data_IF_633750073475
#
_entry.id   IF_633750073475
#
_cell.length_a   1.000
_cell.length_b   1.000
_cell.length_c   1.000
_cell.angle_alpha   90.00
_cell.angle_beta   90.00
_cell.angle_gamma   90.00
#
_symmetry.space_group_name_H-M   'P 1'
#
loop_
_entity.id
_entity.type
_entity.pdbx_description
1 polymer ?
2 non-polymer ?
3 non-polymer ?
4 water ?
#
# COMPACT_ATOMS: atom_id res chain seq x y z
N UNK A 17 20.85 -18.92 -12.40
CA UNK A 17 19.67 -18.50 -11.58
C UNK A 17 19.02 -17.23 -12.13
N UNK A 18 17.78 -17.35 -12.64
CA UNK A 18 17.03 -16.23 -13.20
C UNK A 18 16.56 -15.21 -12.16
N UNK A 19 16.13 -14.04 -12.62
CA UNK A 19 15.68 -12.96 -11.73
C UNK A 19 14.35 -12.32 -12.16
N UNK A 20 13.67 -11.67 -11.22
CA UNK A 20 12.43 -10.94 -11.48
C UNK A 20 12.66 -9.44 -11.37
N UNK A 21 12.15 -8.67 -12.33
CA UNK A 21 12.23 -7.23 -12.32
C UNK A 21 10.89 -6.61 -11.89
N UNK A 22 10.87 -6.00 -10.71
CA UNK A 22 9.65 -5.38 -10.19
C UNK A 22 9.66 -3.89 -10.47
N UNK A 23 8.51 -3.37 -10.91
CA UNK A 23 8.39 -1.97 -11.32
C UNK A 23 7.16 -1.32 -10.69
N UNK A 24 7.38 -0.17 -10.03
CA UNK A 24 6.27 0.64 -9.53
C UNK A 24 6.37 2.07 -10.06
N UNK A 25 5.62 2.36 -11.12
CA UNK A 25 5.59 3.69 -11.72
C UNK A 25 4.57 4.60 -11.05
N UNK A 26 5.06 5.53 -10.25
CA UNK A 26 4.24 6.61 -9.72
C UNK A 26 4.19 7.73 -10.74
N UNK A 27 3.41 8.77 -10.44
CA UNK A 27 3.33 9.94 -11.33
C UNK A 27 4.66 10.69 -11.40
N UNK A 28 5.36 10.74 -10.27
CA UNK A 28 6.59 11.51 -10.14
C UNK A 28 7.88 10.70 -10.29
N UNK A 29 7.78 9.37 -10.16
CA UNK A 29 8.96 8.49 -10.10
C UNK A 29 8.78 7.08 -10.65
N UNK A 30 9.89 6.33 -10.72
CA UNK A 30 9.88 4.90 -11.03
C UNK A 30 10.74 4.14 -10.02
N UNK A 31 10.08 3.37 -9.15
CA UNK A 31 10.77 2.51 -8.21
C UNK A 31 10.93 1.11 -8.80
N UNK A 32 12.09 0.50 -8.59
CA UNK A 32 12.32 -0.85 -9.10
C UNK A 32 13.12 -1.72 -8.13
N UNK A 33 13.04 -3.03 -8.35
CA UNK A 33 13.82 -4.02 -7.60
C UNK A 33 14.11 -5.24 -8.44
N UNK A 34 15.30 -5.81 -8.27
CA UNK A 34 15.68 -7.05 -8.93
C UNK A 34 15.84 -8.15 -7.89
N UNK A 35 14.90 -9.09 -7.87
CA UNK A 35 14.89 -10.18 -6.91
C UNK A 35 15.28 -11.50 -7.55
N UNK A 36 16.04 -12.32 -6.82
CA UNK A 36 16.45 -13.64 -7.29
C UNK A 36 15.28 -14.61 -7.25
N UNK A 37 15.03 -15.28 -8.38
CA UNK A 37 13.95 -16.26 -8.48
C UNK A 37 14.12 -17.40 -7.47
N UNK A 38 15.37 -17.83 -7.27
CA UNK A 38 15.69 -18.98 -6.43
C UNK A 38 15.37 -18.79 -4.94
N UNK A 39 15.52 -17.57 -4.44
CA UNK A 39 15.42 -17.33 -2.99
C UNK A 39 14.51 -16.16 -2.60
N UNK A 40 14.05 -15.39 -3.59
CA UNK A 40 13.27 -14.16 -3.36
C UNK A 40 14.06 -13.07 -2.62
N UNK A 41 15.37 -13.06 -2.85
CA UNK A 41 16.27 -12.08 -2.22
C UNK A 41 16.42 -10.83 -3.08
N UNK A 42 16.58 -9.68 -2.44
CA UNK A 42 16.82 -8.41 -3.15
C UNK A 42 18.28 -8.34 -3.61
N UNK A 43 18.49 -8.33 -4.93
CA UNK A 43 19.83 -8.22 -5.50
C UNK A 43 20.19 -6.77 -5.85
N UNK A 44 19.17 -5.98 -6.16
CA UNK A 44 19.34 -4.60 -6.56
C UNK A 44 18.06 -3.82 -6.29
N UNK A 45 18.20 -2.52 -6.03
CA UNK A 45 17.06 -1.63 -5.86
C UNK A 45 17.45 -0.20 -6.24
N UNK A 46 16.51 0.54 -6.79
CA UNK A 46 16.76 1.93 -7.18
C UNK A 46 15.52 2.75 -7.50
N UNK A 47 15.73 4.04 -7.73
CA UNK A 47 14.66 4.98 -8.04
C UNK A 47 15.02 5.90 -9.21
N UNK A 48 14.03 6.19 -10.05
CA UNK A 48 14.18 7.16 -11.13
C UNK A 48 13.23 8.33 -10.86
N UNK A 49 13.77 9.39 -10.27
CA UNK A 49 12.97 10.50 -9.74
C UNK A 49 12.92 11.71 -10.68
N UNK A 50 11.96 12.61 -10.43
CA UNK A 50 11.79 13.83 -11.22
C UNK A 50 11.40 13.53 -12.66
N UNK A 51 10.32 12.77 -12.81
CA UNK A 51 9.89 12.28 -14.12
C UNK A 51 9.09 13.31 -14.92
N UNK A 52 9.33 13.32 -16.24
CA UNK A 52 8.72 14.27 -17.19
C UNK A 52 9.10 15.74 -16.95
N UNK A 53 9.83 16.00 -15.88
CA UNK A 53 10.30 17.35 -15.55
C UNK A 53 11.53 17.74 -16.36
N UNK A 54 12.05 18.94 -16.10
CA UNK A 54 13.25 19.44 -16.77
C UNK A 54 14.50 18.65 -16.34
N UNK A 55 14.48 18.14 -15.11
CA UNK A 55 15.58 17.33 -14.58
C UNK A 55 15.14 15.97 -14.06
N UNK A 56 15.66 14.92 -14.69
CA UNK A 56 15.40 13.54 -14.28
C UNK A 56 16.71 12.83 -13.93
N UNK A 57 16.71 12.12 -12.80
CA UNK A 57 17.91 11.44 -12.32
C UNK A 57 17.62 10.03 -11.79
N UNK A 58 18.66 9.18 -11.82
CA UNK A 58 18.57 7.80 -11.36
C UNK A 58 19.55 7.52 -10.24
N UNK A 59 19.07 6.85 -9.19
CA UNK A 59 19.91 6.45 -8.07
C UNK A 59 19.69 4.98 -7.76
N UNK A 60 20.78 4.21 -7.79
CA UNK A 60 20.73 2.77 -7.50
C UNK A 60 21.59 2.47 -6.28
N UNK A 61 20.98 1.86 -5.26
CA UNK A 61 21.63 1.55 -3.98
C UNK A 61 22.26 2.78 -3.29
N UNK A 62 21.95 3.96 -3.80
CA UNK A 62 22.59 5.20 -3.36
C UNK A 62 24.07 5.24 -3.73
N UNK A 63 24.40 4.72 -4.92
CA UNK A 63 25.78 4.71 -5.42
C UNK A 63 26.20 6.10 -5.88
N UNK A 64 25.57 6.56 -6.96
CA UNK A 64 25.84 7.88 -7.52
C UNK A 64 24.62 8.34 -8.31
N UNK A 65 23.93 9.40 -7.81
CA UNK A 65 22.75 9.95 -8.50
C UNK A 65 23.09 10.52 -9.89
N UNK A 66 23.08 9.66 -10.90
CA UNK A 66 23.35 10.05 -12.28
C UNK A 66 22.13 10.74 -12.88
N UNK A 67 22.34 11.92 -13.46
CA UNK A 67 21.24 12.76 -13.94
C UNK A 67 21.18 12.94 -15.47
N UNK A 68 20.22 12.27 -16.09
CA UNK A 68 19.91 12.50 -17.50
C UNK A 68 18.74 13.47 -17.61
N UNK A 69 19.06 14.76 -17.63
CA UNK A 69 18.07 15.84 -17.57
C UNK A 69 17.00 15.76 -18.65
N UNK A 70 15.75 16.01 -18.25
CA UNK A 70 14.58 15.97 -19.14
C UNK A 70 14.43 14.63 -19.87
N UNK A 71 13.93 13.63 -19.14
CA UNK A 71 13.76 12.29 -19.68
C UNK A 71 12.39 11.71 -19.30
N UNK A 72 11.77 11.02 -20.26
CA UNK A 72 10.45 10.41 -20.06
C UNK A 72 10.52 9.00 -19.47
N UNK A 73 9.35 8.40 -19.26
CA UNK A 73 9.23 7.07 -18.65
C UNK A 73 10.03 6.00 -19.38
N UNK A 74 10.15 6.14 -20.69
CA UNK A 74 10.90 5.20 -21.52
C UNK A 74 12.42 5.38 -21.37
N UNK A 75 12.85 6.64 -21.32
CA UNK A 75 14.28 6.98 -21.22
C UNK A 75 14.90 6.49 -19.92
N UNK A 76 14.19 6.69 -18.81
CA UNK A 76 14.63 6.25 -17.49
C UNK A 76 14.65 4.73 -17.38
N UNK A 77 13.64 4.09 -17.96
CA UNK A 77 13.56 2.63 -17.98
C UNK A 77 14.67 2.04 -18.85
N UNK A 78 15.08 2.80 -19.87
CA UNK A 78 16.22 2.44 -20.72
C UNK A 78 17.53 2.67 -19.98
N UNK A 79 17.53 3.61 -19.03
CA UNK A 79 18.69 3.88 -18.19
C UNK A 79 18.96 2.73 -17.21
N UNK A 80 17.88 2.20 -16.62
CA UNK A 80 17.96 1.03 -15.74
C UNK A 80 18.37 -0.19 -16.58
N UNK A 81 17.89 -0.24 -17.81
CA UNK A 81 18.24 -1.30 -18.75
C UNK A 81 19.75 -1.38 -19.00
N UNK A 82 20.39 -0.22 -19.18
CA UNK A 82 21.85 -0.13 -19.31
C UNK A 82 22.54 -0.69 -18.06
N UNK A 83 22.01 -0.33 -16.89
CA UNK A 83 22.58 -0.71 -15.60
C UNK A 83 22.44 -2.19 -15.28
N UNK A 84 21.43 -2.82 -15.87
CA UNK A 84 21.24 -4.26 -15.73
C UNK A 84 22.26 -5.02 -16.57
N UNK A 85 22.65 -4.44 -17.70
CA UNK A 85 23.73 -4.98 -18.53
C UNK A 85 25.08 -4.80 -17.85
N UNK A 86 25.28 -3.61 -17.28
CA UNK A 86 26.51 -3.27 -16.57
C UNK A 86 26.81 -4.28 -15.45
N UNK A 87 25.79 -4.61 -14.67
CA UNK A 87 25.94 -5.55 -13.56
C UNK A 87 25.73 -7.01 -14.00
N UNK A 88 25.74 -7.22 -15.32
CA UNK A 88 25.69 -8.54 -15.95
C UNK A 88 24.60 -9.48 -15.43
N UNK A 89 23.36 -9.00 -15.47
CA UNK A 89 22.20 -9.81 -15.09
C UNK A 89 21.02 -9.59 -16.03
N UNK A 90 21.25 -8.79 -17.07
CA UNK A 90 20.22 -8.43 -18.05
C UNK A 90 19.55 -9.64 -18.70
N UNK A 91 20.35 -10.63 -19.09
CA UNK A 91 19.88 -11.80 -19.81
C UNK A 91 19.29 -12.86 -18.87
N UNK A 92 19.39 -12.60 -17.56
CA UNK A 92 18.86 -13.52 -16.55
C UNK A 92 17.42 -13.15 -16.16
N UNK A 93 16.98 -11.97 -16.58
CA UNK A 93 15.61 -11.49 -16.32
C UNK A 93 14.59 -12.38 -17.03
N UNK A 94 13.93 -13.24 -16.26
CA UNK A 94 12.93 -14.15 -16.79
C UNK A 94 11.52 -13.57 -16.74
N UNK A 95 11.28 -12.68 -15.78
CA UNK A 95 9.95 -12.13 -15.54
C UNK A 95 10.02 -10.65 -15.16
N UNK A 96 8.96 -9.91 -15.51
CA UNK A 96 8.82 -8.51 -15.09
C UNK A 96 7.44 -8.27 -14.47
N UNK A 97 7.44 -7.85 -13.21
CA UNK A 97 6.20 -7.58 -12.48
C UNK A 97 5.87 -6.09 -12.41
N UNK A 98 4.64 -5.75 -12.75
CA UNK A 98 4.19 -4.37 -12.69
C UNK A 98 3.14 -4.17 -11.60
N UNK A 99 3.42 -3.23 -10.70
CA UNK A 99 2.44 -2.81 -9.71
C UNK A 99 1.47 -1.86 -10.40
N UNK A 100 0.18 -2.18 -10.31
CA UNK A 100 -0.87 -1.36 -10.88
C UNK A 100 -1.66 -0.72 -9.73
N UNK A 101 -2.02 0.54 -9.90
CA UNK A 101 -2.75 1.27 -8.89
C UNK A 101 -4.20 0.80 -8.73
N UNK A 102 -4.95 0.83 -9.83
CA UNK A 102 -6.38 0.55 -9.79
C UNK A 102 -6.74 -0.52 -10.82
N UNK A 103 -7.16 -1.68 -10.33
CA UNK A 103 -7.59 -2.78 -11.19
C UNK A 103 -9.09 -2.73 -11.47
N UNK A 104 -9.75 -1.74 -10.89
CA UNK A 104 -11.20 -1.59 -11.02
C UNK A 104 -11.94 -2.81 -10.53
N UNK A 105 -12.96 -3.20 -11.28
CA UNK A 105 -13.80 -4.33 -10.93
C UNK A 105 -13.41 -5.57 -11.75
N UNK A 106 -12.52 -5.36 -12.71
CA UNK A 106 -12.15 -6.37 -13.71
C UNK A 106 -11.13 -7.40 -13.23
N UNK A 107 -10.28 -7.00 -12.29
CA UNK A 107 -9.17 -7.86 -11.87
C UNK A 107 -9.29 -8.42 -10.45
N UNK A 108 -9.38 -9.74 -10.35
CA UNK A 108 -9.55 -10.43 -9.08
C UNK A 108 -8.22 -11.01 -8.59
N UNK A 109 -7.33 -11.28 -9.54
CA UNK A 109 -6.01 -11.83 -9.25
C UNK A 109 -4.97 -11.21 -10.18
N UNK A 110 -3.72 -11.61 -10.01
CA UNK A 110 -2.64 -11.17 -10.91
C UNK A 110 -2.72 -11.93 -12.23
N UNK A 111 -2.41 -11.22 -13.32
CA UNK A 111 -2.52 -11.77 -14.68
C UNK A 111 -1.22 -11.59 -15.47
N UNK A 112 -1.01 -12.49 -16.43
CA UNK A 112 0.06 -12.32 -17.41
C UNK A 112 -0.35 -11.22 -18.38
N UNK A 113 0.48 -10.20 -18.53
CA UNK A 113 0.15 -9.04 -19.37
C UNK A 113 0.03 -9.40 -20.85
N UNK A 114 -1.16 -9.17 -21.39
CA UNK A 114 -1.44 -9.32 -22.81
C UNK A 114 -2.19 -8.08 -23.28
N UNK A 115 -2.31 -7.92 -24.61
CA UNK A 115 -3.05 -6.80 -25.20
C UNK A 115 -4.39 -6.54 -24.51
N UNK A 116 -5.11 -7.63 -24.21
CA UNK A 116 -6.39 -7.56 -23.52
C UNK A 116 -6.29 -6.77 -22.22
N UNK A 117 -5.32 -7.15 -21.40
CA UNK A 117 -5.10 -6.54 -20.09
C UNK A 117 -4.81 -5.04 -20.25
N UNK A 118 -3.96 -4.69 -21.21
CA UNK A 118 -3.62 -3.30 -21.49
C UNK A 118 -4.87 -2.47 -21.76
N UNK A 119 -5.77 -3.01 -22.57
CA UNK A 119 -7.06 -2.37 -22.84
C UNK A 119 -7.87 -2.24 -21.56
N UNK A 120 -7.92 -3.33 -20.79
CA UNK A 120 -8.67 -3.37 -19.55
C UNK A 120 -8.11 -2.43 -18.48
N UNK A 121 -6.79 -2.22 -18.47
CA UNK A 121 -6.16 -1.25 -17.58
C UNK A 121 -6.51 0.17 -18.01
N UNK A 122 -6.55 0.41 -19.32
CA UNK A 122 -6.97 1.70 -19.88
C UNK A 122 -8.45 1.98 -19.61
N UNK A 123 -9.25 0.91 -19.62
CA UNK A 123 -10.70 1.01 -19.38
C UNK A 123 -11.05 1.50 -17.98
N UNK A 124 -10.32 1.02 -16.98
CA UNK A 124 -10.56 1.43 -15.58
C UNK A 124 -9.75 2.66 -15.17
N UNK A 125 -8.81 3.06 -16.04
CA UNK A 125 -7.95 4.21 -15.79
C UNK A 125 -8.64 5.48 -15.24
N UNK A 126 -9.82 5.85 -15.81
CA UNK A 126 -10.50 7.05 -15.30
C UNK A 126 -10.66 7.12 -13.78
N UNK A 127 -10.76 5.95 -13.14
CA UNK A 127 -10.93 5.85 -11.68
C UNK A 127 -9.72 6.37 -10.92
N UNK A 128 -8.52 6.10 -11.44
CA UNK A 128 -7.30 6.66 -10.89
C UNK A 128 -6.40 7.14 -12.03
N UNK A 129 -6.76 8.29 -12.65
CA UNK A 129 -6.16 8.72 -13.92
C UNK A 129 -4.66 9.04 -13.81
N UNK A 130 -4.29 9.77 -12.76
CA UNK A 130 -2.89 10.16 -12.55
C UNK A 130 -1.97 8.95 -12.46
N UNK A 131 -2.27 8.06 -11.52
CA UNK A 131 -1.40 6.93 -11.19
C UNK A 131 -1.39 5.81 -12.25
N UNK A 132 -2.55 5.53 -12.84
CA UNK A 132 -2.68 4.45 -13.82
C UNK A 132 -1.99 4.68 -15.17
N UNK A 133 -1.98 5.93 -15.64
CA UNK A 133 -1.30 6.26 -16.89
C UNK A 133 0.20 6.01 -16.76
N UNK A 134 0.74 6.32 -15.59
CA UNK A 134 2.14 6.05 -15.27
C UNK A 134 2.44 4.56 -15.35
N UNK A 135 1.54 3.74 -14.80
CA UNK A 135 1.67 2.29 -14.85
C UNK A 135 1.67 1.78 -16.29
N UNK A 136 0.79 2.35 -17.11
CA UNK A 136 0.68 2.01 -18.53
C UNK A 136 1.89 2.46 -19.34
N UNK A 137 2.46 3.62 -18.96
CA UNK A 137 3.70 4.10 -19.56
C UNK A 137 4.84 3.13 -19.27
N UNK A 138 4.84 2.59 -18.05
CA UNK A 138 5.84 1.63 -17.61
C UNK A 138 5.71 0.26 -18.25
N UNK A 139 4.46 -0.17 -18.48
CA UNK A 139 4.21 -1.47 -19.11
C UNK A 139 4.67 -1.45 -20.57
N UNK A 140 4.37 -0.37 -21.27
CA UNK A 140 4.79 -0.20 -22.66
C UNK A 140 6.32 -0.12 -22.77
N UNK A 141 6.93 0.67 -21.88
CA UNK A 141 8.38 0.83 -21.83
C UNK A 141 9.09 -0.52 -21.61
N UNK A 142 8.61 -1.29 -20.64
CA UNK A 142 9.18 -2.60 -20.33
C UNK A 142 8.95 -3.59 -21.48
N UNK A 143 7.77 -3.50 -22.11
CA UNK A 143 7.46 -4.30 -23.28
C UNK A 143 8.42 -4.01 -24.44
N UNK A 144 8.67 -2.71 -24.68
CA UNK A 144 9.57 -2.25 -25.73
C UNK A 144 11.00 -2.79 -25.55
N UNK A 145 11.55 -2.58 -24.35
CA UNK A 145 12.94 -2.94 -24.05
C UNK A 145 13.13 -4.44 -23.84
N UNK A 146 12.18 -5.08 -23.16
CA UNK A 146 12.22 -6.51 -22.92
C UNK A 146 11.10 -7.19 -23.71
N UNK A 147 11.46 -7.87 -24.82
CA UNK A 147 10.47 -8.37 -25.76
C UNK A 147 9.95 -9.77 -25.44
N UNK A 148 10.85 -10.74 -25.36
CA UNK A 148 10.49 -12.13 -25.08
C UNK A 148 10.50 -12.45 -23.59
N UNK A 149 10.33 -11.42 -22.77
CA UNK A 149 10.24 -11.59 -21.33
C UNK A 149 8.78 -11.54 -20.90
N UNK A 150 8.33 -12.63 -20.29
CA UNK A 150 7.00 -12.73 -19.71
C UNK A 150 6.78 -11.58 -18.73
N UNK A 151 5.61 -10.95 -18.81
CA UNK A 151 5.30 -9.83 -17.93
C UNK A 151 3.98 -9.99 -17.19
N UNK A 152 3.99 -9.60 -15.92
CA UNK A 152 2.84 -9.79 -15.02
C UNK A 152 2.33 -8.44 -14.49
N UNK A 153 1.01 -8.30 -14.45
CA UNK A 153 0.38 -7.15 -13.81
C UNK A 153 -0.15 -7.57 -12.44
N UNK A 154 0.19 -6.78 -11.42
CA UNK A 154 -0.25 -7.03 -10.05
C UNK A 154 -0.93 -5.77 -9.52
N UNK A 155 -2.14 -5.95 -9.00
CA UNK A 155 -3.03 -4.83 -8.71
C UNK A 155 -3.19 -4.58 -7.22
N UNK A 156 -3.16 -3.31 -6.83
CA UNK A 156 -3.35 -2.90 -5.43
C UNK A 156 -4.74 -3.20 -4.92
N UNK A 157 -5.67 -3.43 -5.84
CA UNK A 157 -7.09 -3.57 -5.52
C UNK A 157 -7.62 -5.01 -5.51
N UNK A 158 -6.99 -5.88 -6.30
CA UNK A 158 -7.52 -7.22 -6.57
C UNK A 158 -7.94 -8.03 -5.34
N UNK A 159 -7.14 -7.96 -4.29
CA UNK A 159 -7.37 -8.70 -3.04
C UNK A 159 -8.69 -8.33 -2.37
N UNK A 160 -9.16 -7.11 -2.64
CA UNK A 160 -10.37 -6.59 -2.00
C UNK A 160 -11.66 -6.88 -2.76
N UNK A 161 -11.54 -7.55 -3.90
CA UNK A 161 -12.72 -7.87 -4.74
C UNK A 161 -13.61 -8.96 -4.15
N UNK A 162 -13.17 -9.57 -3.04
CA UNK A 162 -13.97 -10.58 -2.35
C UNK A 162 -15.06 -9.95 -1.47
N UNK A 163 -14.97 -8.65 -1.23
CA UNK A 163 -15.98 -7.90 -0.47
C UNK A 163 -17.40 -8.06 -1.02
N UNK A 164 -18.35 -8.24 -0.12
CA UNK A 164 -19.77 -8.32 -0.48
C UNK A 164 -20.34 -6.91 -0.72
N UNK A 165 -21.45 -6.80 -1.49
CA UNK A 165 -22.01 -5.49 -1.83
C UNK A 165 -22.28 -4.61 -0.60
N UNK A 166 -22.82 -5.21 0.44
CA UNK A 166 -23.04 -4.53 1.73
C UNK A 166 -21.79 -3.82 2.25
N UNK A 167 -20.62 -4.35 1.89
CA UNK A 167 -19.35 -3.81 2.34
C UNK A 167 -18.73 -2.79 1.39
N UNK A 168 -19.07 -2.86 0.11
CA UNK A 168 -18.49 -1.93 -0.87
C UNK A 168 -19.42 -0.87 -1.46
N UNK A 169 -20.72 -0.99 -1.20
CA UNK A 169 -21.68 0.01 -1.69
C UNK A 169 -21.70 1.28 -0.86
N UNK A 170 -21.83 2.41 -1.53
CA UNK A 170 -22.00 3.70 -0.86
C UNK A 170 -23.48 4.07 -0.77
N UNK A 171 -23.80 4.95 0.18
CA UNK A 171 -25.18 5.41 0.36
C UNK A 171 -25.71 6.20 -0.82
N UNK A 172 -24.85 6.47 -1.80
CA UNK A 172 -25.20 7.22 -3.00
C UNK A 172 -26.23 6.47 -3.85
N UNK A 173 -26.99 7.21 -4.71
CA UNK A 173 -27.98 6.58 -5.58
C UNK A 173 -27.37 5.45 -6.41
N UNK A 174 -28.14 4.38 -6.57
CA UNK A 174 -27.72 3.19 -7.30
C UNK A 174 -27.07 3.50 -8.66
N UNK A 175 -27.58 4.53 -9.32
CA UNK A 175 -27.14 4.91 -10.67
C UNK A 175 -25.62 5.05 -10.76
N UNK A 176 -25.05 5.77 -9.78
CA UNK A 176 -23.61 6.03 -9.72
C UNK A 176 -22.77 4.76 -9.73
N UNK A 177 -23.25 3.71 -9.06
CA UNK A 177 -22.56 2.42 -9.05
C UNK A 177 -22.70 1.69 -10.39
N UNK A 178 -23.94 1.58 -10.88
CA UNK A 178 -24.22 0.76 -12.06
C UNK A 178 -23.69 1.32 -13.38
N UNK A 179 -23.73 2.64 -13.54
CA UNK A 179 -23.32 3.28 -14.79
C UNK A 179 -21.94 3.96 -14.76
N UNK A 180 -21.46 4.32 -13.57
CA UNK A 180 -20.17 5.01 -13.44
C UNK A 180 -19.13 4.23 -12.62
N UNK A 181 -19.60 3.27 -11.82
CA UNK A 181 -18.72 2.40 -11.05
C UNK A 181 -18.23 2.96 -9.73
N UNK A 182 -19.04 3.83 -9.13
CA UNK A 182 -18.71 4.42 -7.82
C UNK A 182 -19.02 3.43 -6.69
N UNK A 183 -17.97 2.77 -6.23
CA UNK A 183 -18.03 1.85 -5.10
C UNK A 183 -16.70 1.87 -4.34
N UNK A 184 -16.66 1.15 -3.22
CA UNK A 184 -15.43 0.93 -2.48
C UNK A 184 -14.58 -0.10 -3.22
N UNK A 185 -13.31 0.23 -3.42
CA UNK A 185 -12.38 -0.70 -4.04
C UNK A 185 -11.32 -1.16 -3.05
N UNK A 186 -10.66 -0.19 -2.40
CA UNK A 186 -9.65 -0.47 -1.38
C UNK A 186 -8.26 -0.65 -1.96
N UNK A 187 -7.25 -0.26 -1.18
CA UNK A 187 -5.87 -0.30 -1.65
C UNK A 187 -4.95 -0.98 -0.64
N UNK A 188 -3.66 -1.10 -1.00
CA UNK A 188 -2.68 -1.86 -0.21
C UNK A 188 -2.96 -3.36 -0.22
N UNK A 189 -3.71 -3.82 -1.23
CA UNK A 189 -4.12 -5.22 -1.34
C UNK A 189 -2.97 -6.21 -1.30
N UNK A 190 -1.93 -5.93 -2.09
CA UNK A 190 -0.74 -6.78 -2.15
C UNK A 190 -0.11 -6.96 -0.77
N UNK A 191 0.09 -5.84 -0.08
CA UNK A 191 0.60 -5.86 1.29
C UNK A 191 -0.35 -6.66 2.20
N UNK A 192 -1.63 -6.28 2.20
CA UNK A 192 -2.64 -6.96 3.01
C UNK A 192 -2.67 -8.46 2.74
N UNK A 193 -2.56 -8.83 1.47
CA UNK A 193 -2.50 -10.24 1.05
C UNK A 193 -1.25 -10.92 1.60
N UNK A 194 -0.09 -10.29 1.40
CA UNK A 194 1.18 -10.86 1.83
C UNK A 194 1.22 -11.08 3.34
N UNK A 195 0.97 -9.99 4.08
CA UNK A 195 0.99 -9.98 5.54
C UNK A 195 0.03 -11.04 6.10
N UNK A 196 -1.21 -11.04 5.60
CA UNK A 196 -2.22 -12.01 6.03
C UNK A 196 -1.76 -13.44 5.84
N UNK A 197 -1.26 -13.76 4.64
CA UNK A 197 -0.70 -15.09 4.37
C UNK A 197 0.34 -15.44 5.42
N UNK A 198 1.30 -14.54 5.61
CA UNK A 198 2.38 -14.71 6.59
C UNK A 198 1.88 -14.93 8.01
N UNK A 199 0.76 -14.29 8.36
CA UNK A 199 0.19 -14.40 9.70
C UNK A 199 -0.34 -15.79 10.00
N UNK A 200 -0.77 -16.51 8.97
CA UNK A 200 -1.25 -17.87 9.14
C UNK A 200 -0.16 -18.79 9.63
N UNK A 201 1.07 -18.57 9.15
CA UNK A 201 2.22 -19.36 9.58
C UNK A 201 2.66 -18.99 10.99
N UNK A 202 2.90 -17.70 11.21
CA UNK A 202 3.40 -17.20 12.49
C UNK A 202 2.45 -17.50 13.66
N UNK A 203 1.15 -17.24 13.46
CA UNK A 203 0.14 -17.51 14.50
C UNK A 203 -0.32 -18.96 14.54
N UNK A 204 0.16 -19.77 13.58
CA UNK A 204 -0.26 -21.18 13.41
C UNK A 204 -1.78 -21.32 13.35
N UNK A 205 -2.39 -20.57 12.44
CA UNK A 205 -3.83 -20.60 12.25
C UNK A 205 -4.22 -21.36 11.00
N UNK A 206 -5.40 -21.98 11.05
CA UNK A 206 -6.01 -22.58 9.88
C UNK A 206 -6.60 -21.44 9.04
N UNK A 207 -6.06 -21.24 7.84
CA UNK A 207 -6.50 -20.17 6.94
C UNK A 207 -8.02 -20.14 6.77
N UNK A 208 -8.58 -21.26 6.34
CA UNK A 208 -10.02 -21.37 6.02
C UNK A 208 -10.93 -21.23 7.25
N UNK A 209 -10.32 -21.25 8.45
CA UNK A 209 -11.06 -21.02 9.69
C UNK A 209 -10.35 -19.97 10.57
N UNK A 210 -10.44 -18.71 10.15
CA UNK A 210 -9.71 -17.63 10.80
C UNK A 210 -10.34 -16.27 10.58
N UNK A 211 -9.95 -15.32 11.43
CA UNK A 211 -10.35 -13.93 11.31
C UNK A 211 -9.22 -13.02 11.75
N UNK A 212 -8.62 -12.31 10.79
CA UNK A 212 -7.49 -11.41 11.07
C UNK A 212 -7.84 -9.96 10.76
N UNK A 213 -7.28 -9.05 11.55
CA UNK A 213 -7.30 -7.63 11.21
C UNK A 213 -5.87 -7.19 10.93
N UNK A 214 -5.66 -6.57 9.77
CA UNK A 214 -4.33 -6.12 9.37
C UNK A 214 -4.30 -4.59 9.29
N UNK A 215 -3.34 -3.99 9.96
CA UNK A 215 -3.15 -2.55 9.94
C UNK A 215 -1.88 -2.16 9.20
N UNK A 216 -2.02 -1.88 7.91
CA UNK A 216 -0.92 -1.35 7.12
C UNK A 216 -0.78 0.14 7.38
N UNK A 217 0.28 0.50 8.11
CA UNK A 217 0.49 1.89 8.52
C UNK A 217 1.84 2.41 8.02
N UNK A 218 1.77 3.33 7.06
CA UNK A 218 2.95 4.03 6.54
C UNK A 218 2.58 5.46 6.19
N UNK A 219 3.02 5.92 5.02
CA UNK A 219 2.60 7.22 4.51
C UNK A 219 1.14 7.13 4.05
N UNK A 220 0.82 6.02 3.41
CA UNK A 220 -0.55 5.63 3.15
C UNK A 220 -0.93 4.58 4.20
N UNK A 221 -2.12 4.71 4.76
CA UNK A 221 -2.54 3.82 5.84
C UNK A 221 -3.95 3.28 5.61
N UNK A 222 -4.09 1.95 5.71
CA UNK A 222 -5.38 1.30 5.55
C UNK A 222 -5.50 0.04 6.40
N UNK A 223 -6.72 -0.26 6.82
CA UNK A 223 -7.04 -1.46 7.57
C UNK A 223 -7.72 -2.47 6.64
N UNK A 224 -7.61 -3.75 6.98
CA UNK A 224 -8.28 -4.80 6.23
C UNK A 224 -8.71 -5.95 7.13
N UNK A 225 -9.94 -6.40 6.93
CA UNK A 225 -10.48 -7.54 7.65
C UNK A 225 -10.36 -8.78 6.77
N UNK A 226 -9.62 -9.77 7.24
CA UNK A 226 -9.44 -10.99 6.48
C UNK A 226 -10.15 -12.14 7.18
N UNK A 227 -11.29 -12.54 6.62
CA UNK A 227 -12.05 -13.67 7.12
C UNK A 227 -11.81 -14.88 6.25
N UNK A 228 -11.32 -15.94 6.87
CA UNK A 228 -11.09 -17.23 6.21
C UNK A 228 -10.29 -17.16 4.91
N UNK A 229 -9.29 -16.28 4.89
CA UNK A 229 -8.42 -16.11 3.72
C UNK A 229 -8.85 -15.02 2.75
N UNK A 230 -10.08 -14.53 2.91
CA UNK A 230 -10.61 -13.51 2.00
C UNK A 230 -10.76 -12.15 2.67
N UNK A 231 -10.58 -11.09 1.89
CA UNK A 231 -10.81 -9.73 2.34
C UNK A 231 -12.31 -9.43 2.36
N UNK A 232 -12.82 -9.03 3.52
CA UNK A 232 -14.27 -8.81 3.69
C UNK A 232 -14.65 -7.36 3.98
N UNK A 233 -13.66 -6.57 4.40
CA UNK A 233 -13.84 -5.13 4.63
C UNK A 233 -12.48 -4.45 4.63
N UNK A 234 -12.43 -3.23 4.12
CA UNK A 234 -11.18 -2.45 4.03
C UNK A 234 -11.41 -0.95 4.23
N UNK A 235 -10.41 -0.27 4.79
CA UNK A 235 -10.50 1.14 5.19
C UNK A 235 -10.71 2.12 4.03
N UNK A 236 -9.85 2.07 3.03
CA UNK A 236 -9.91 3.00 1.90
C UNK A 236 -11.11 2.73 1.01
N UNK A 237 -11.52 3.73 0.23
CA UNK A 237 -12.73 3.61 -0.57
C UNK A 237 -12.52 3.47 -2.06
N UNK A 238 -13.11 4.40 -2.81
CA UNK A 238 -12.92 4.45 -4.26
C UNK A 238 -11.50 4.93 -4.54
N UNK A 239 -11.10 5.95 -3.79
CA UNK A 239 -9.75 6.52 -3.86
C UNK A 239 -9.03 6.25 -2.54
N UNK A 240 -7.69 6.39 -2.52
CA UNK A 240 -6.93 6.22 -1.27
C UNK A 240 -7.26 7.25 -0.17
N UNK A 241 -8.19 8.16 -0.45
CA UNK A 241 -8.53 9.24 0.48
C UNK A 241 -9.36 8.85 1.71
N UNK A 242 -10.15 7.78 1.60
CA UNK A 242 -11.08 7.42 2.67
C UNK A 242 -10.40 6.62 3.78
N UNK A 243 -10.97 6.71 4.98
CA UNK A 243 -10.56 5.85 6.09
C UNK A 243 -9.68 6.55 7.11
N UNK A 244 -8.52 5.96 7.36
CA UNK A 244 -7.57 6.45 8.35
C UNK A 244 -7.00 7.81 7.95
N UNK A 245 -6.68 8.61 8.95
CA UNK A 245 -5.87 9.80 8.75
C UNK A 245 -4.44 9.33 8.49
N UNK A 246 -3.77 9.95 7.53
CA UNK A 246 -2.45 9.50 7.10
C UNK A 246 -1.42 10.61 7.20
N UNK A 247 -0.28 10.42 6.55
CA UNK A 247 0.80 11.42 6.54
C UNK A 247 0.31 12.78 6.08
N UNK A 248 -0.24 12.82 4.86
CA UNK A 248 -0.75 14.06 4.28
C UNK A 248 -2.24 14.00 3.97
N UNK A 249 -2.83 12.83 4.10
CA UNK A 249 -4.26 12.64 3.80
C UNK A 249 -5.12 12.73 5.06
N UNK A 250 -6.26 13.42 4.90
CA UNK A 250 -7.21 13.66 5.99
C UNK A 250 -7.91 12.40 6.49
N UNK A 251 -8.30 11.54 5.56
CA UNK A 251 -9.02 10.31 5.90
C UNK A 251 -10.52 10.53 5.94
N UNK A 252 -11.19 9.87 6.88
CA UNK A 252 -12.62 10.04 7.08
C UNK A 252 -12.97 11.51 7.31
N UNK A 253 -13.67 12.11 6.36
CA UNK A 253 -14.07 13.50 6.46
C UNK A 253 -15.54 13.69 6.09
N UNK A 254 -16.27 14.35 6.98
CA UNK A 254 -17.67 14.70 6.76
C UNK A 254 -17.79 15.51 5.48
N UNK A 255 -18.64 15.08 4.57
CA UNK A 255 -18.84 15.81 3.32
C UNK A 255 -19.51 17.16 3.55
N UNK A 256 -20.46 17.21 4.49
CA UNK A 256 -21.08 18.46 4.91
C UNK A 256 -20.02 19.48 5.25
N UNK A 257 -19.09 19.08 6.12
CA UNK A 257 -17.94 19.90 6.50
C UNK A 257 -17.15 20.38 5.29
N UNK A 258 -16.91 19.48 4.34
CA UNK A 258 -16.15 19.80 3.14
C UNK A 258 -16.84 20.83 2.27
N UNK A 259 -18.15 20.65 2.07
CA UNK A 259 -18.95 21.58 1.27
C UNK A 259 -19.14 22.92 1.96
N UNK A 260 -19.08 22.90 3.29
CA UNK A 260 -19.19 24.12 4.11
C UNK A 260 -17.95 25.00 3.95
N UNK A 261 -16.78 24.36 3.89
CA UNK A 261 -15.52 25.04 3.67
C UNK A 261 -15.50 25.69 2.30
N UNK A 262 -16.02 24.98 1.30
CA UNK A 262 -16.14 25.49 -0.06
C UNK A 262 -16.88 26.82 -0.13
N UNK A 263 -18.03 26.90 0.53
CA UNK A 263 -18.84 28.12 0.55
C UNK A 263 -18.17 29.24 1.37
N UNK A 264 -17.51 28.85 2.45
CA UNK A 264 -16.92 29.80 3.39
C UNK A 264 -15.64 30.48 2.88
N UNK A 265 -14.85 29.77 2.09
CA UNK A 265 -13.58 30.29 1.58
C UNK A 265 -13.59 30.53 0.06
N UNK A 266 -14.67 30.10 -0.60
CA UNK A 266 -14.79 30.26 -2.05
C UNK A 266 -13.84 29.38 -2.83
N UNK A 267 -13.40 28.28 -2.23
CA UNK A 267 -12.47 27.36 -2.87
C UNK A 267 -13.20 26.40 -3.81
N UNK A 268 -12.53 26.02 -4.90
CA UNK A 268 -13.09 25.06 -5.86
C UNK A 268 -12.93 23.61 -5.39
N UNK A 269 -13.66 22.71 -6.03
CA UNK A 269 -13.57 21.26 -5.75
C UNK A 269 -12.15 20.72 -5.89
N UNK A 270 -11.41 21.27 -6.85
CA UNK A 270 -10.02 20.89 -7.08
C UNK A 270 -9.11 21.39 -5.97
N UNK A 271 -9.37 22.59 -5.48
CA UNK A 271 -8.63 23.17 -4.37
C UNK A 271 -8.68 22.27 -3.14
N UNK A 272 -9.89 21.91 -2.75
CA UNK A 272 -10.13 21.06 -1.58
C UNK A 272 -9.48 19.68 -1.77
N UNK A 273 -9.51 19.18 -2.99
CA UNK A 273 -8.91 17.90 -3.33
C UNK A 273 -7.40 17.91 -3.06
N UNK A 274 -6.74 19.01 -3.41
CA UNK A 274 -5.32 19.19 -3.13
C UNK A 274 -5.05 19.27 -1.62
N UNK A 275 -5.96 19.91 -0.89
CA UNK A 275 -5.82 20.10 0.56
C UNK A 275 -5.89 18.79 1.33
N UNK A 276 -6.87 17.95 1.02
CA UNK A 276 -7.03 16.65 1.69
C UNK A 276 -5.96 15.63 1.30
N UNK A 277 -5.30 15.87 0.16
CA UNK A 277 -4.24 14.99 -0.32
C UNK A 277 -2.86 15.35 0.20
N UNK A 278 -2.49 16.61 0.03
CA UNK A 278 -1.11 17.05 0.22
C UNK A 278 -0.90 18.02 1.38
N UNK A 279 -1.98 18.52 1.97
CA UNK A 279 -1.88 19.52 3.04
C UNK A 279 -2.51 19.09 4.37
N UNK A 280 -3.24 17.98 4.36
CA UNK A 280 -3.97 17.52 5.54
C UNK A 280 -3.20 16.44 6.31
N UNK A 281 -3.94 15.60 7.04
CA UNK A 281 -3.37 14.48 7.78
C UNK A 281 -2.54 14.88 8.98
N UNK A 282 -1.45 14.14 9.20
CA UNK A 282 -0.49 14.45 10.26
C UNK A 282 0.16 15.80 10.03
N UNK A 283 0.52 16.07 8.78
CA UNK A 283 1.03 17.38 8.36
C UNK A 283 0.02 18.48 8.68
N UNK A 284 -1.25 18.20 8.42
CA UNK A 284 -2.34 19.16 8.64
C UNK A 284 -2.53 19.58 10.08
N UNK A 285 -2.71 18.62 10.97
CA UNK A 285 -3.00 18.92 12.38
C UNK A 285 -1.79 19.53 13.10
N UNK A 286 -0.62 18.90 12.95
CA UNK A 286 0.59 19.36 13.61
C UNK A 286 1.08 20.71 13.05
N UNK A 287 0.95 20.87 11.73
CA UNK A 287 1.49 22.05 11.04
C UNK A 287 2.99 22.06 11.11
N UNK A 288 3.59 20.88 11.13
CA UNK A 288 5.02 20.72 11.30
C UNK A 288 5.59 19.75 10.28
N UNK A 289 5.21 18.48 10.37
CA UNK A 289 5.74 17.45 9.50
C UNK A 289 4.70 16.39 9.15
N UNK A 290 4.88 15.77 7.98
CA UNK A 290 4.07 14.62 7.59
C UNK A 290 4.74 13.34 8.09
N UNK A 291 6.02 13.44 8.43
CA UNK A 291 6.81 12.32 8.90
C UNK A 291 6.55 12.05 10.39
N UNK A 292 6.15 10.82 10.69
CA UNK A 292 5.79 10.41 12.05
C UNK A 292 6.98 10.44 13.02
N UNK A 293 8.15 10.02 12.54
CA UNK A 293 9.37 9.96 13.34
C UNK A 293 9.77 11.35 13.87
N UNK A 294 9.55 12.38 13.06
CA UNK A 294 9.80 13.77 13.44
C UNK A 294 8.79 14.24 14.50
N UNK A 295 7.52 13.90 14.29
CA UNK A 295 6.44 14.28 15.20
C UNK A 295 6.53 13.61 16.56
N UNK A 296 7.13 12.41 16.59
CA UNK A 296 7.40 11.70 17.84
C UNK A 296 8.39 12.47 18.71
N UNK A 297 9.38 13.09 18.06
CA UNK A 297 10.40 13.89 18.75
C UNK A 297 9.83 15.21 19.25
N UNK A 298 8.95 15.81 18.45
CA UNK A 298 8.30 17.09 18.80
C UNK A 298 7.44 16.98 20.06
N UNK A 299 6.71 15.87 20.19
CA UNK A 299 5.94 15.56 21.40
C UNK A 299 6.88 15.50 22.61
N UNK A 300 7.96 14.75 22.47
CA UNK A 300 8.99 14.63 23.50
C UNK A 300 9.48 16.02 23.95
N UNK A 301 9.60 16.93 22.99
CA UNK A 301 10.02 18.31 23.25
C UNK A 301 8.86 19.25 23.56
N UNK A 302 7.71 18.68 23.89
CA UNK A 302 6.54 19.46 24.36
C UNK A 302 5.79 20.21 23.28
N UNK A 303 5.56 19.56 22.13
CA UNK A 303 4.75 20.14 21.06
C UNK A 303 3.35 19.53 21.10
N UNK A 304 2.37 20.36 21.44
CA UNK A 304 0.99 19.92 21.63
C UNK A 304 0.31 19.47 20.33
N UNK A 305 0.43 20.27 19.28
CA UNK A 305 -0.18 19.97 17.99
C UNK A 305 0.37 18.70 17.33
N UNK A 306 1.63 18.37 17.64
CA UNK A 306 2.20 17.09 17.22
C UNK A 306 1.64 15.96 18.07
N UNK A 307 1.45 16.23 19.35
CA UNK A 307 0.90 15.24 20.29
C UNK A 307 -0.56 14.94 19.95
N UNK A 308 -1.32 15.98 19.61
CA UNK A 308 -2.71 15.83 19.15
C UNK A 308 -2.76 15.01 17.88
N UNK A 309 -1.96 15.39 16.89
CA UNK A 309 -1.89 14.70 15.61
C UNK A 309 -1.66 13.21 15.76
N UNK A 310 -0.83 12.83 16.73
CA UNK A 310 -0.56 11.42 17.01
C UNK A 310 -1.73 10.75 17.74
N UNK A 311 -2.22 11.40 18.81
CA UNK A 311 -3.39 10.91 19.57
C UNK A 311 -4.62 10.68 18.69
N UNK A 312 -4.85 11.60 17.76
CA UNK A 312 -5.92 11.51 16.78
C UNK A 312 -5.65 10.36 15.80
N UNK A 313 -4.44 10.32 15.25
CA UNK A 313 -3.98 9.25 14.36
C UNK A 313 -4.18 7.88 15.00
N UNK A 314 -3.72 7.74 16.25
CA UNK A 314 -3.95 6.55 17.06
C UNK A 314 -5.44 6.23 17.15
N UNK A 315 -6.23 7.27 17.42
CA UNK A 315 -7.68 7.11 17.65
C UNK A 315 -8.43 6.57 16.44
N UNK A 316 -8.16 7.12 15.27
CA UNK A 316 -8.85 6.70 14.05
C UNK A 316 -8.47 5.28 13.62
N UNK A 317 -7.25 4.86 13.97
CA UNK A 317 -6.79 3.51 13.73
C UNK A 317 -7.52 2.52 14.63
N UNK A 318 -7.58 2.85 15.93
CA UNK A 318 -8.26 2.01 16.91
C UNK A 318 -9.76 1.88 16.57
N UNK A 319 -10.34 2.98 16.10
CA UNK A 319 -11.73 3.02 15.69
C UNK A 319 -11.97 2.09 14.50
N UNK A 320 -11.11 2.18 13.49
CA UNK A 320 -11.26 1.35 12.28
C UNK A 320 -10.87 -0.12 12.49
N UNK A 321 -9.92 -0.38 13.38
CA UNK A 321 -9.56 -1.76 13.71
C UNK A 321 -10.77 -2.46 14.34
N UNK A 322 -11.33 -1.83 15.37
CA UNK A 322 -12.52 -2.35 16.05
C UNK A 322 -13.69 -2.45 15.06
N UNK A 323 -13.89 -1.38 14.29
CA UNK A 323 -14.92 -1.35 13.25
C UNK A 323 -14.83 -2.50 12.25
N UNK A 324 -13.61 -2.81 11.81
CA UNK A 324 -13.41 -3.87 10.83
C UNK A 324 -13.58 -5.27 11.41
N UNK A 325 -13.42 -5.38 12.73
CA UNK A 325 -13.57 -6.66 13.43
C UNK A 325 -15.00 -7.21 13.33
N UNK A 326 -15.95 -6.30 13.14
CA UNK A 326 -17.37 -6.64 12.99
C UNK A 326 -17.60 -7.61 11.83
N UNK A 327 -16.83 -7.45 10.76
CA UNK A 327 -16.95 -8.29 9.58
C UNK A 327 -16.26 -9.66 9.76
N UNK A 328 -15.82 -9.94 10.98
CA UNK A 328 -15.29 -11.26 11.32
C UNK A 328 -16.24 -11.98 12.26
N UNK A 329 -16.27 -13.30 12.16
CA UNK A 329 -17.04 -14.13 13.08
C UNK A 329 -16.25 -14.32 14.38
N UNK A 330 -14.93 -14.29 14.26
CA UNK A 330 -14.00 -14.46 15.38
C UNK A 330 -12.73 -13.65 15.13
N UNK A 331 -12.16 -13.07 16.18
CA UNK A 331 -10.96 -12.24 16.07
C UNK A 331 -9.72 -12.95 16.64
N UNK A 332 -8.89 -13.48 15.73
CA UNK A 332 -7.73 -14.27 16.11
C UNK A 332 -6.45 -13.44 16.21
N UNK A 333 -6.27 -12.52 15.26
CA UNK A 333 -5.04 -11.72 15.21
C UNK A 333 -5.20 -10.28 14.75
N UNK A 334 -4.46 -9.39 15.41
CA UNK A 334 -4.26 -8.03 14.92
C UNK A 334 -2.79 -7.87 14.54
N UNK A 335 -2.56 -7.53 13.27
CA UNK A 335 -1.21 -7.49 12.73
C UNK A 335 -0.83 -6.10 12.28
N UNK A 336 0.33 -5.63 12.74
CA UNK A 336 0.87 -4.33 12.36
C UNK A 336 1.93 -4.48 11.29
N UNK A 337 1.88 -3.59 10.29
CA UNK A 337 2.83 -3.60 9.18
C UNK A 337 2.97 -2.21 8.56
N UNK A 338 4.01 -2.02 7.74
CA UNK A 338 4.30 -0.73 7.12
C UNK A 338 5.34 0.05 7.89
N UNK A 339 5.73 1.20 7.35
CA UNK A 339 6.76 2.06 7.96
C UNK A 339 6.52 2.34 9.43
N UNK A 340 5.29 2.72 9.76
CA UNK A 340 4.91 3.04 11.14
C UNK A 340 4.64 1.76 11.94
N UNK A 341 3.86 0.85 11.36
CA UNK A 341 3.50 -0.39 12.02
C UNK A 341 4.68 -1.20 12.51
N UNK A 342 5.66 -1.37 11.65
CA UNK A 342 6.85 -2.19 11.93
C UNK A 342 7.87 -1.53 12.87
N UNK A 343 7.85 -0.20 12.91
CA UNK A 343 8.94 0.56 13.55
C UNK A 343 8.59 1.41 14.77
N UNK A 344 7.35 1.91 14.84
CA UNK A 344 6.93 2.78 15.93
C UNK A 344 6.41 2.02 17.14
N UNK A 345 7.23 1.94 18.18
CA UNK A 345 6.86 1.31 19.46
C UNK A 345 5.70 2.06 20.13
N UNK A 346 5.75 3.38 20.06
CA UNK A 346 4.72 4.25 20.63
C UNK A 346 3.33 3.96 20.07
N UNK A 347 3.18 4.14 18.76
CA UNK A 347 1.89 3.97 18.08
C UNK A 347 1.28 2.58 18.25
N UNK A 348 2.11 1.54 18.20
CA UNK A 348 1.63 0.18 18.44
C UNK A 348 1.01 0.02 19.83
N UNK A 349 1.67 0.57 20.85
CA UNK A 349 1.18 0.48 22.22
C UNK A 349 -0.08 1.31 22.43
N UNK A 350 -0.05 2.55 21.97
CA UNK A 350 -1.17 3.47 22.13
C UNK A 350 -2.46 2.94 21.49
N UNK A 351 -2.33 2.38 20.28
CA UNK A 351 -3.45 1.76 19.58
C UNK A 351 -4.01 0.57 20.35
N UNK A 352 -3.12 -0.29 20.82
CA UNK A 352 -3.52 -1.48 21.57
C UNK A 352 -4.20 -1.16 22.90
N UNK A 353 -3.68 -0.16 23.61
CA UNK A 353 -4.29 0.30 24.86
C UNK A 353 -5.68 0.88 24.62
N UNK A 354 -5.87 1.49 23.46
CA UNK A 354 -7.16 2.02 23.01
C UNK A 354 -8.12 0.88 22.65
N UNK A 355 -7.59 -0.33 22.54
CA UNK A 355 -8.41 -1.49 22.22
C UNK A 355 -8.52 -2.47 23.38
N UNK A 356 -8.36 -1.95 24.60
CA UNK A 356 -8.47 -2.76 25.82
C UNK A 356 -9.81 -3.44 25.94
N UNK A 357 -10.84 -2.83 25.35
CA UNK A 357 -12.19 -3.37 25.32
C UNK A 357 -12.22 -4.76 24.66
N UNK A 358 -11.36 -4.95 23.65
CA UNK A 358 -11.26 -6.22 22.94
C UNK A 358 -10.45 -7.26 23.70
N UNK A 359 -10.07 -6.94 24.94
CA UNK A 359 -9.40 -7.88 25.83
C UNK A 359 -7.98 -8.22 25.40
N UNK A 360 -7.21 -7.17 25.07
CA UNK A 360 -5.82 -7.33 24.66
C UNK A 360 -4.88 -6.95 25.79
N UNK A 361 -3.97 -7.86 26.12
CA UNK A 361 -2.83 -7.52 26.98
C UNK A 361 -1.53 -7.57 26.18
N UNK A 362 -0.72 -6.51 26.33
CA UNK A 362 0.49 -6.32 25.53
C UNK A 362 1.74 -6.77 26.27
N UNK A 363 2.66 -7.41 25.56
CA UNK A 363 3.98 -7.72 26.09
C UNK A 363 4.95 -6.63 25.66
N UNK A 364 5.30 -5.76 26.60
CA UNK A 364 6.10 -4.57 26.30
C UNK A 364 7.59 -4.89 26.10
N UNK A 365 8.02 -6.05 26.57
CA UNK A 365 9.35 -6.56 26.23
C UNK A 365 9.44 -6.81 24.73
N UNK A 366 8.42 -7.46 24.19
CA UNK A 366 8.34 -7.81 22.77
C UNK A 366 8.00 -6.61 21.90
N UNK A 367 7.23 -5.68 22.45
CA UNK A 367 6.87 -4.46 21.71
C UNK A 367 8.04 -3.48 21.58
N UNK A 368 9.01 -3.59 22.49
CA UNK A 368 10.20 -2.74 22.47
C UNK A 368 11.20 -3.13 21.40
N UNK A 369 11.24 -4.43 21.06
CA UNK A 369 12.19 -4.96 20.09
C UNK A 369 12.07 -4.31 18.71
N UNK A 370 13.20 -3.84 18.15
CA UNK A 370 13.22 -3.19 16.84
C UNK A 370 12.88 -4.13 15.67
N UNK A 371 12.70 -3.55 14.49
CA UNK A 371 12.23 -4.29 13.32
C UNK A 371 13.17 -5.39 12.83
N UNK A 372 14.42 -5.37 13.32
CA UNK A 372 15.40 -6.41 13.00
C UNK A 372 14.94 -7.79 13.47
N UNK A 373 14.09 -7.81 14.49
CA UNK A 373 13.51 -9.05 15.02
C UNK A 373 12.41 -9.62 14.12
N UNK A 374 12.18 -8.93 13.00
CA UNK A 374 11.27 -9.39 11.94
C UNK A 374 9.86 -9.73 12.36
N UNK A 375 9.42 -10.94 12.01
CA UNK A 375 8.08 -11.42 12.33
C UNK A 375 7.98 -11.83 13.80
N UNK A 376 7.22 -11.05 14.57
CA UNK A 376 7.23 -11.15 16.02
C UNK A 376 5.85 -10.96 16.65
N UNK A 377 5.52 -11.82 17.61
CA UNK A 377 4.33 -11.65 18.44
C UNK A 377 4.63 -10.59 19.51
N UNK A 378 3.69 -9.68 19.74
CA UNK A 378 3.88 -8.64 20.75
C UNK A 378 2.84 -8.67 21.89
N UNK A 379 1.89 -9.60 21.81
CA UNK A 379 0.84 -9.74 22.83
C UNK A 379 1.28 -10.62 23.99
N UNK A 380 0.70 -10.38 25.16
CA UNK A 380 0.95 -11.21 26.33
C UNK A 380 0.08 -12.47 26.28
N UNK A 381 0.30 -13.39 27.22
CA UNK A 381 -0.43 -14.66 27.26
C UNK A 381 -1.90 -14.60 27.72
N UNK A 382 -2.22 -13.73 28.71
CA UNK A 382 -3.63 -13.58 29.11
C UNK A 382 -4.51 -12.91 28.03
N UNK A 383 -3.89 -12.41 26.96
CA UNK A 383 -4.61 -11.71 25.88
C UNK A 383 -5.56 -12.63 25.14
N UNK A 384 -6.78 -12.15 24.91
CA UNK A 384 -7.80 -12.90 24.17
C UNK A 384 -7.52 -12.88 22.67
N UNK A 385 -6.79 -11.87 22.21
CA UNK A 385 -6.43 -11.75 20.79
C UNK A 385 -4.93 -11.56 20.63
N UNK A 386 -4.32 -12.34 19.74
CA UNK A 386 -2.90 -12.28 19.47
C UNK A 386 -2.54 -11.02 18.66
N UNK A 387 -1.54 -10.28 19.16
CA UNK A 387 -0.98 -9.15 18.43
C UNK A 387 0.40 -9.51 17.90
N UNK A 388 0.70 -9.07 16.69
CA UNK A 388 1.99 -9.37 16.05
C UNK A 388 2.41 -8.30 15.06
N UNK A 389 3.72 -8.19 14.84
CA UNK A 389 4.28 -7.34 13.80
C UNK A 389 4.80 -8.25 12.69
N UNK A 390 4.41 -7.96 11.45
CA UNK A 390 4.90 -8.73 10.31
C UNK A 390 5.32 -7.76 9.20
N UNK A 391 6.64 -7.66 8.97
CA UNK A 391 7.16 -6.77 7.94
C UNK A 391 6.58 -7.11 6.58
N UNK A 392 5.99 -6.13 5.91
CA UNK A 392 5.45 -6.34 4.58
C UNK A 392 6.55 -6.38 3.52
N UNK A 393 6.34 -7.22 2.52
CA UNK A 393 7.29 -7.35 1.41
C UNK A 393 6.51 -7.46 0.11
N UNK A 394 6.18 -6.29 -0.45
CA UNK A 394 5.35 -6.23 -1.64
C UNK A 394 6.08 -6.72 -2.88
N UNK A 395 7.38 -6.46 -2.93
CA UNK A 395 8.25 -6.95 -4.00
C UNK A 395 8.32 -8.47 -4.02
N UNK A 396 8.39 -9.08 -2.83
CA UNK A 396 8.40 -10.53 -2.69
C UNK A 396 7.07 -11.15 -3.14
N UNK A 397 5.97 -10.46 -2.83
CA UNK A 397 4.65 -10.92 -3.22
C UNK A 397 4.42 -10.79 -4.72
N UNK A 398 4.91 -9.68 -5.29
CA UNK A 398 4.86 -9.47 -6.74
C UNK A 398 5.73 -10.51 -7.46
N UNK A 399 6.86 -10.87 -6.85
CA UNK A 399 7.73 -11.91 -7.39
C UNK A 399 7.04 -13.28 -7.41
N UNK A 400 6.40 -13.64 -6.30
CA UNK A 400 5.74 -14.94 -6.17
C UNK A 400 4.59 -15.13 -7.16
N UNK A 401 3.80 -14.09 -7.36
CA UNK A 401 2.74 -14.11 -8.36
C UNK A 401 3.34 -14.31 -9.75
N UNK A 402 4.47 -13.64 -10.00
CA UNK A 402 5.17 -13.74 -11.28
C UNK A 402 5.77 -15.14 -11.51
N UNK A 403 6.37 -15.71 -10.46
CA UNK A 403 6.95 -17.04 -10.55
C UNK A 403 5.87 -18.06 -10.89
N UNK A 404 4.77 -18.04 -10.12
CA UNK A 404 3.64 -18.94 -10.35
C UNK A 404 3.14 -18.83 -11.78
N UNK A 405 2.91 -17.60 -12.23
CA UNK A 405 2.46 -17.33 -13.60
C UNK A 405 3.55 -17.65 -14.63
N UNK A 406 4.79 -17.72 -14.18
CA UNK A 406 5.91 -18.11 -15.03
C UNK A 406 5.87 -19.59 -15.40
N UNK A 407 5.30 -20.41 -14.51
CA UNK A 407 5.14 -21.85 -14.76
C UNK A 407 3.91 -22.19 -15.61
N UNK A 408 2.98 -21.23 -15.69
CA UNK A 408 1.79 -21.33 -16.51
C UNK A 408 2.17 -21.19 -17.98
N UNK A 409 1.34 -21.72 -18.88
CA UNK A 409 1.52 -21.51 -20.32
C UNK A 409 0.33 -20.75 -20.91
N UNK A 410 0.60 -19.56 -21.44
CA UNK A 410 -0.43 -18.68 -21.99
C UNK A 410 -0.25 -18.41 -23.48
X LIG B 1 -2.15 4.04 -2.87
X LIG B 1 -2.04 2.87 -3.68
X LIG B 1 -2.07 3.67 -1.39
X LIG B 1 -2.25 4.84 -0.59
X LIG C 1 -7.89 29.84 4.62
X LIG C 1 -8.61 29.82 3.39
X LIG C 1 -8.66 30.66 5.65
X LIG C 1 -8.35 30.17 6.96
X LIG D 1 11.84 3.90 13.39
X LIG D 1 10.67 4.54 13.14
X LIG D 1 9.88 4.99 14.16
X LIG D 1 8.72 5.62 13.91
X LIG D 1 8.24 5.87 12.68
X LIG D 1 8.92 5.48 11.58
X LIG D 1 8.73 5.58 10.26
X LIG D 1 9.76 5.01 9.62
X LIG D 1 10.67 4.51 10.51
X LIG D 1 10.21 4.78 11.75
X LIG D 1 7.55 6.23 9.61
X LIG D 1 7.04 5.45 8.54
X LIG D 1 6.46 6.31 7.55
X LIG D 1 6.81 5.84 6.14
X LIG D 1 6.32 4.51 5.96
X LIG D 1 6.60 3.72 4.59
X LIG D 1 5.80 2.44 4.63
X LIG D 1 8.10 3.66 4.40
X LIG D 1 5.97 4.72 3.51
X LIG D 1 5.93 4.38 1.93
X LIG D 1 5.27 5.55 1.22
X LIG D 1 7.31 3.94 1.50
X LIG D 1 4.93 3.11 1.87
X LIG D 1 3.33 3.26 1.78
X LIG D 1 2.72 1.90 2.06
X LIG D 1 2.91 4.45 2.62
X LIG D 1 3.10 3.61 0.22
X LIG D 1 1.74 4.25 -0.36
X LIG D 1 0.68 3.91 0.66
X LIG D 1 2.02 5.74 -0.45
X LIG D 1 1.56 3.58 -1.69
X LIG D 1 6.98 7.71 7.83
X LIG D 1 5.87 8.56 8.17
X LIG D 1 7.94 7.56 8.99
X LIG D 1 7.80 8.61 9.95
#
# INVERSE_FOLDING_TARGET
MRGSHHHHHHGMASNEFPVVLVINCGSSSIKFSVLDVATCDVLMAGIADGMNTENAFLSINGDKPINLAHSNYEDALKAIAFELEKRDLTDSVALIGHRIAHGGELFTQSVIITDEIIDNIRRVSPLAPLHNYANLSGIDAARHLFPAVRQVAVFDTSFHQTLAPEAYLYGLPWEYFSSLGVRRYGFHGTSHRYVSRRAYELLDLDEKDSGLIVAHLGNGASICAVRNGQSVDTSMGMTPLEGLMMGTRSGDVDFGAMAWIAKETGQTLSDLERVVNKESGLLGISGLSSDLRVLEKAWHEGHERARLAIKTFVHRIARHIAGHAASLHRLDGIIFTGGIGENSVLIRQLVIEHLGVLGLTLDVEMNKQPNSHGERIISANPSQVICAVIPTNEEKMIALDAIHLGNVKAPVEFA
EDO C1 O1 C2 O2
EDO C1 O1 C2 O2
AQP N6 C6 N1 C2 N3 C4 N9 C8 N7 C5 C1' O4' C4' C5' O5' PA O1A O2A O3A PB O2B O1B O3B PG O2G O1G O3G PD O2D O1D O3D C3' O3' C2' O2'
#
